data_IF_513999219761
#
_entry.id   IF_513999219761
#
_cell.length_a   1.000
_cell.length_b   1.000
_cell.length_c   1.000
_cell.angle_alpha   90.00
_cell.angle_beta   90.00
_cell.angle_gamma   90.00
#
_symmetry.space_group_name_H-M   'P 1'
#
loop_
_entity.id
_entity.type
_entity.pdbx_description
1 polymer ?
#
# COMPACT_ATOMS: atom_id res chain seq x y z
N UNK A 1 4.66 -12.36 10.48
CA UNK A 1 3.58 -11.85 11.96
C UNK A 1 4.74 -10.36 12.35
N UNK A 2 4.36 -9.15 12.53
CA UNK A 2 5.66 -8.29 13.25
C UNK A 2 5.77 -9.08 14.44
N UNK A 3 7.29 -8.69 14.29
CA UNK A 3 8.27 -9.21 15.51
C UNK A 3 8.05 -7.82 16.83
N UNK A 4 7.02 -8.14 17.62
CA UNK A 4 6.88 -7.24 18.82
C UNK A 4 8.09 -6.45 19.81
N UNK A 5 8.84 -7.99 19.57
CA UNK A 5 9.87 -7.93 20.68
C UNK A 5 10.79 -7.29 20.39
N UNK A 6 10.87 -6.57 19.19
CA UNK A 6 11.79 -5.66 18.38
C UNK A 6 11.75 -4.25 18.44
N UNK A 7 10.28 -3.98 18.76
CA UNK A 7 9.39 -2.85 18.87
C UNK A 7 9.98 -1.71 20.00
N UNK A 8 10.47 -1.02 20.09
CA UNK A 8 11.03 0.32 20.87
C UNK A 8 9.85 0.57 21.34
N UNK A 9 9.43 1.05 22.67
CA UNK A 9 8.91 1.98 23.73
C UNK A 9 7.27 1.72 23.16
N UNK A 10 7.15 0.60 23.33
CA UNK A 10 5.98 -0.40 23.27
C UNK A 10 4.78 -0.07 24.68
N UNK A 11 5.26 0.05 25.45
CA UNK A 11 4.65 0.72 26.70
C UNK A 11 3.80 1.91 26.51
N UNK A 12 4.86 3.05 25.84
CA UNK A 12 4.09 4.17 25.71
C UNK A 12 3.29 4.26 24.52
N UNK A 13 3.27 3.56 23.78
CA UNK A 13 2.14 3.66 22.57
C UNK A 13 1.20 2.81 22.63
N UNK A 14 1.31 1.81 23.47
CA UNK A 14 0.33 0.28 23.55
C UNK A 14 -1.52 1.17 24.26
N UNK A 15 -1.20 2.13 24.94
CA UNK A 15 -2.28 2.78 25.70
C UNK A 15 -3.28 3.91 24.76
N UNK A 16 -1.92 4.31 23.63
CA UNK A 16 -2.86 5.42 22.53
C UNK A 16 -2.97 4.73 20.95
N UNK A 17 -2.28 4.08 20.64
CA UNK A 17 -2.35 2.94 19.78
C UNK A 17 -3.14 1.85 19.14
N UNK A 18 -3.94 1.28 18.66
CA UNK A 18 -4.32 -0.09 18.68
C UNK A 18 -3.29 -1.44 17.91
N UNK A 19 -2.00 -1.41 18.30
CA UNK A 19 -1.16 -2.24 17.73
C UNK A 19 -1.59 -3.82 17.27
N UNK A 20 -2.97 -4.34 18.17
CA UNK A 20 -3.11 -5.13 18.20
C UNK A 20 -4.21 -5.40 16.64
N UNK A 21 -4.39 -4.42 15.92
CA UNK A 21 -5.12 -3.83 14.95
C UNK A 21 -4.32 -3.83 13.76
N UNK A 22 -3.00 -3.09 14.10
CA UNK A 22 -2.11 -2.65 13.46
C UNK A 22 -0.93 -3.64 12.85
N UNK A 23 -0.70 -4.73 13.44
CA UNK A 23 -0.72 -6.26 12.74
C UNK A 23 -0.79 -6.68 11.68
N UNK A 24 -2.13 -6.90 11.85
CA UNK A 24 -2.93 -7.35 11.18
C UNK A 24 -3.51 -6.75 9.54
N UNK A 25 -2.84 -5.47 9.87
CA UNK A 25 -3.15 -4.14 8.40
C UNK A 25 -2.67 -5.46 7.23
N UNK A 26 -1.69 -6.38 7.18
CA UNK A 26 -1.42 -6.93 5.96
C UNK A 26 -1.85 -8.43 5.84
N UNK A 27 -2.57 -9.21 6.87
CA UNK A 27 -3.11 -10.74 6.93
C UNK A 27 -4.58 -10.80 6.08
N UNK A 28 -5.00 -9.55 5.93
CA UNK A 28 -6.32 -9.33 5.31
C UNK A 28 -5.86 -9.12 3.48
N UNK A 29 -5.28 -9.14 3.03
CA UNK A 29 -4.46 -8.80 1.83
C UNK A 29 -5.01 -9.17 0.73
N UNK A 30 -6.24 -9.91 -0.10
CA UNK A 30 -6.33 -10.21 -1.07
C UNK A 30 -5.49 -9.98 -2.37
N UNK A 31 -4.85 -8.86 -2.33
CA UNK A 31 -4.01 -8.06 -3.24
C UNK A 31 -2.54 -7.34 -2.96
N UNK A 32 -1.99 -7.28 -3.60
CA UNK A 32 -0.17 -7.07 -3.68
C UNK A 32 -0.47 -5.89 -3.18
N UNK A 33 -1.49 -4.86 -3.57
CA UNK A 33 -1.13 -3.44 -3.41
C UNK A 33 -1.34 -3.09 -1.75
N UNK A 34 -1.81 -3.68 -1.02
CA UNK A 34 -1.67 -3.01 0.01
C UNK A 34 0.06 -3.16 0.56
N UNK A 35 0.96 -4.22 0.21
CA UNK A 35 2.13 -4.29 0.82
C UNK A 35 2.67 -2.43 0.16
N UNK A 36 2.68 -2.65 -1.09
CA UNK A 36 3.43 -1.69 -2.04
C UNK A 36 3.21 -0.13 -1.46
N UNK A 37 1.52 -0.14 -1.21
CA UNK A 37 0.85 0.77 -0.52
C UNK A 37 1.76 1.29 1.09
N UNK A 38 1.23 0.34 1.96
CA UNK A 38 2.39 0.63 3.06
C UNK A 38 3.40 1.05 2.74
N UNK A 39 4.51 0.42 1.99
CA UNK A 39 5.73 1.02 2.09
C UNK A 39 6.18 2.05 1.35
N UNK A 40 5.14 2.28 0.71
CA UNK A 40 5.21 4.21 0.34
C UNK A 40 4.96 4.78 1.07
N UNK A 41 3.46 4.74 1.99
CA UNK A 41 3.46 5.43 2.39
C UNK A 41 4.68 5.73 3.91
N UNK A 42 5.06 4.65 3.91
CA UNK A 42 6.64 4.70 5.04
C UNK A 42 7.52 5.39 4.57
N UNK A 43 7.88 5.46 3.15
CA UNK A 43 8.70 5.99 2.57
C UNK A 43 8.69 7.02 2.77
N UNK A 44 7.59 7.62 1.97
CA UNK A 44 7.22 9.18 1.74
C UNK A 44 7.25 10.39 3.18
N UNK A 45 6.40 9.34 3.90
CA UNK A 45 6.01 9.84 5.39
C UNK A 45 7.49 10.49 6.31
N UNK A 46 8.65 9.80 5.98
CA UNK A 46 10.06 10.47 6.18
C UNK A 46 10.03 11.93 5.74
N UNK A 47 9.49 12.45 5.13
CA UNK A 47 10.05 13.58 4.44
C UNK A 47 8.36 14.65 5.14
N UNK A 48 6.86 14.13 4.92
CA UNK A 48 5.88 14.77 5.32
C UNK A 48 4.48 13.93 5.17
N UNK A 49 4.08 14.52 6.52
CA UNK A 49 2.84 13.64 6.86
C UNK A 49 1.34 13.52 5.67
N UNK A 50 1.39 14.35 4.97
CA UNK A 50 0.68 14.70 4.07
C UNK A 50 0.46 14.03 2.82
N UNK A 51 0.31 13.54 2.18
CA UNK A 51 0.46 12.64 0.98
C UNK A 51 -0.51 12.34 0.44
N UNK A 52 -0.13 13.47 -0.84
CA UNK A 52 -1.50 12.68 -2.33
C UNK A 52 -1.08 11.27 -3.01
N UNK A 53 -2.60 11.17 -3.15
CA UNK A 53 -2.45 9.18 -3.67
C UNK A 53 -1.79 9.30 -4.72
N UNK A 54 -1.44 10.33 -5.52
CA UNK A 54 -0.46 10.45 -6.77
C UNK A 54 0.41 9.58 -6.48
N UNK A 55 1.06 10.43 -5.59
CA UNK A 55 2.64 10.57 -5.04
C UNK A 55 2.99 9.08 -4.15
N UNK A 56 1.92 8.44 -3.62
CA UNK A 56 2.08 7.26 -2.85
C UNK A 56 2.25 6.44 -4.38
N UNK A 57 1.16 6.61 -5.49
CA UNK A 57 1.08 5.63 -6.77
C UNK A 57 2.75 5.72 -7.21
N UNK A 58 3.42 7.31 -7.43
CA UNK A 58 4.43 7.07 -8.50
C UNK A 58 5.29 5.92 -7.08
N UNK A 59 5.53 6.17 -5.58
CA UNK A 59 6.33 5.31 -5.30
C UNK A 59 6.57 3.71 -5.05
N UNK A 60 4.52 3.67 -5.39
CA UNK A 60 4.67 2.45 -5.31
C UNK A 60 4.78 1.54 -6.78
N UNK A 61 4.87 2.37 -7.86
CA UNK A 61 5.03 1.73 -9.17
C UNK A 61 6.60 1.26 -9.24
N UNK A 62 7.30 2.23 -8.61
CA UNK A 62 8.85 2.57 -8.66
C UNK A 62 9.21 1.31 -7.39
N UNK A 63 8.92 1.01 -6.35
CA UNK A 63 9.31 -0.53 -5.62
C UNK A 63 8.22 -1.75 -5.81
N UNK A 64 7.81 -1.92 -7.12
CA UNK A 64 7.01 -3.10 -7.76
C UNK A 64 8.32 -3.07 -8.73
N UNK A 65 8.80 -2.22 -9.33
CA UNK A 65 9.29 -2.41 -10.82
C UNK A 65 10.00 -3.83 -10.89
N UNK A 66 11.22 -3.70 -10.03
CA UNK A 66 12.28 -4.85 -9.61
C UNK A 66 11.28 -6.33 -9.49
N UNK A 67 10.66 -6.06 -8.58
CA UNK A 67 9.64 -7.72 -8.68
C UNK A 67 8.80 -7.90 -9.84
N UNK A 68 8.43 -7.49 -10.72
CA UNK A 68 7.75 -7.54 -11.67
C UNK A 68 9.02 -7.61 -12.98
N UNK A 69 10.03 -6.71 -13.39
CA UNK A 69 10.62 -6.57 -14.48
C UNK A 69 11.83 -7.71 -14.28
N UNK A 70 12.70 -7.92 -13.14
CA UNK A 70 13.78 -8.49 -13.36
C UNK A 70 13.56 -9.90 -12.05
N UNK A 71 13.05 -9.61 -11.32
CA UNK A 71 12.57 -11.26 -10.87
C UNK A 71 11.24 -11.55 -11.40
N UNK A 72 10.26 -11.58 -11.87
CA UNK A 72 9.27 -11.74 -12.76
C UNK A 72 8.05 -12.42 -12.24
N UNK A 73 7.82 -11.66 -11.20
CA UNK A 73 6.60 -11.71 -10.20
C UNK A 73 5.44 -11.37 -10.83
N UNK A 74 4.47 -12.38 -10.83
CA UNK A 74 2.68 -11.67 -11.24
C UNK A 74 2.19 -11.31 -9.88
N UNK A 75 2.23 -10.18 -9.92
CA UNK A 75 1.27 -9.24 -8.86
C UNK A 75 -0.09 -9.71 -8.29
N UNK A 76 -1.09 -9.92 -9.71
CA UNK A 76 -2.24 -10.27 -9.51
C UNK A 76 -2.26 -11.94 -9.94
N UNK A 77 -3.62 -12.50 -9.72
CA UNK A 77 -3.73 -13.77 -10.35
C UNK A 77 -4.10 -13.59 -12.15
N UNK A 78 -3.41 -15.02 -12.89
CA UNK A 78 -3.37 -14.88 -14.22
C UNK A 78 -4.94 -15.47 -14.72
N UNK A 79 -6.13 -14.47 -15.14
CA UNK A 79 -7.29 -14.73 -15.42
C UNK A 79 -7.21 -15.04 -17.23
N UNK A 80 -7.21 -16.08 -17.29
CA UNK A 80 -7.48 -16.44 -18.90
C UNK A 80 -6.13 -16.78 -19.38
N UNK A 81 -5.01 -16.41 -18.69
CA UNK A 81 -3.65 -16.23 -18.92
C UNK A 81 -3.21 -14.62 -19.06
N UNK A 82 -4.41 -14.00 -18.78
CA UNK A 82 -4.24 -12.58 -19.23
C UNK A 82 -3.39 -11.84 -17.62
N UNK A 83 -2.99 -11.05 -17.50
CA UNK A 83 -2.57 -10.06 -16.39
C UNK A 83 -3.41 -8.95 -16.09
N UNK A 84 -4.62 -9.10 -15.11
CA UNK A 84 -5.52 -8.23 -14.58
C UNK A 84 -5.17 -7.21 -13.90
N UNK A 85 -3.79 -7.45 -13.01
CA UNK A 85 -3.20 -6.02 -11.82
C UNK A 85 -2.75 -5.05 -12.48
N UNK A 86 -3.57 -3.92 -12.02
CA UNK A 86 -3.49 -2.51 -12.33
C UNK A 86 -1.61 -2.25 -11.96
N UNK A 87 -1.36 -2.92 -11.24
CA UNK A 87 0.13 -2.08 -10.76
C UNK A 87 0.90 -2.90 -11.82
N UNK A 88 0.99 -4.08 -11.77
CA UNK A 88 1.65 -5.05 -13.00
C UNK A 88 1.51 -4.35 -14.35
N UNK A 89 0.63 -3.86 -14.68
CA UNK A 89 0.00 -3.79 -16.40
C UNK A 89 0.67 -2.24 -16.07
N UNK A 90 0.87 -1.47 -15.01
CA UNK A 90 1.41 0.33 -15.04
C UNK A 90 2.69 -0.14 -15.62
N UNK A 91 3.72 -0.85 -14.82
CA UNK A 91 5.00 -0.86 -15.23
C UNK A 91 5.18 -1.75 -16.61
N UNK A 92 4.97 -2.43 -16.77
CA UNK A 92 5.03 -3.41 -18.26
C UNK A 92 4.68 -2.11 -19.16
N UNK A 93 3.51 -1.25 -18.43
CA UNK A 93 3.68 -0.16 -19.62
C UNK A 93 4.87 1.28 -19.74
N UNK A 94 5.30 0.92 -19.03
CA UNK A 94 6.27 2.16 -18.71
C UNK A 94 7.91 1.22 -19.13
N UNK A 95 7.48 -0.14 -18.63
CA UNK A 95 8.99 -0.93 -19.58
C UNK A 95 10.19 -0.22 -20.30
N UNK A 96 9.27 0.16 -21.09
CA UNK A 96 10.45 -0.13 -22.26
C UNK A 96 10.98 1.08 -22.99
N UNK A 97 10.60 2.01 -21.83
CA UNK A 97 11.00 3.35 -21.56
C UNK A 97 12.35 3.49 -21.04
N UNK A 98 12.68 2.83 -20.06
CA UNK A 98 13.46 2.45 -19.30
C UNK A 98 14.31 1.55 -19.61
N UNK A 99 15.78 2.21 -18.68
CA UNK A 99 17.24 0.87 -19.69
C UNK A 99 17.05 -0.27 -18.47
N UNK A 100 17.66 -0.97 -19.08
CA UNK A 100 17.88 -2.50 -18.22
C UNK A 100 18.36 -2.32 -16.54
N UNK A 101 19.04 -1.32 -16.29
CA UNK A 101 19.40 -1.11 -15.15
C UNK A 101 19.49 0.62 -14.09
N UNK A 102 17.87 0.78 -14.49
CA UNK A 102 17.40 2.04 -14.26
C UNK A 102 17.39 2.07 -12.21
N UNK A 103 17.99 3.13 -12.34
CA UNK A 103 17.80 3.51 -10.41
C UNK A 103 16.17 3.67 -10.21
N UNK A 104 15.85 3.70 -8.78
CA UNK A 104 14.57 4.73 -8.59
C UNK A 104 14.01 6.04 -9.05
N UNK A 105 15.28 6.27 -8.96
CA UNK A 105 14.66 7.77 -9.76
C UNK A 105 14.78 8.04 -10.67
N UNK A 106 15.20 7.32 -11.48
CA UNK A 106 14.78 7.37 -13.16
C UNK A 106 13.51 6.26 -13.30
N UNK A 107 12.75 5.86 -13.01
CA UNK A 107 11.60 4.85 -13.05
C UNK A 107 10.64 5.97 -12.53
N UNK A 108 10.71 6.36 -11.13
CA UNK A 108 9.79 7.95 -10.64
C UNK A 108 9.74 9.01 -11.68
N UNK A 109 10.73 9.46 -12.40
CA UNK A 109 11.20 10.52 -13.60
C UNK A 109 10.13 9.66 -14.53
N UNK A 110 10.40 8.72 -15.37
CA UNK A 110 9.90 7.78 -16.13
C UNK A 110 8.25 7.84 -15.81
N UNK A 111 7.65 7.30 -15.05
CA UNK A 111 6.75 7.47 -14.26
C UNK A 111 5.90 8.93 -14.60
N UNK A 112 6.52 9.62 -14.42
CA UNK A 112 6.08 11.37 -13.88
C UNK A 112 5.55 11.72 -15.34
N UNK A 113 6.48 11.47 -16.18
CA UNK A 113 6.56 11.99 -17.96
C UNK A 113 5.18 11.06 -18.48
N UNK A 114 5.26 9.70 -17.67
CA UNK A 114 3.83 8.96 -18.82
C UNK A 114 2.83 9.40 -17.80
N UNK A 115 2.38 10.04 -16.96
CA UNK A 115 1.26 9.94 -15.96
C UNK A 115 -0.17 10.00 -16.55
N UNK A 116 -0.18 10.43 -18.08
CA UNK A 116 -1.51 10.33 -18.95
C UNK A 116 -1.96 9.21 -19.07
N UNK A 117 -0.32 8.60 -19.36
CA UNK A 117 -0.63 6.58 -19.95
C UNK A 117 -0.72 6.07 -18.63
N UNK A 118 -0.27 6.51 -17.26
CA UNK A 118 -0.51 5.84 -16.32
C UNK A 118 -2.55 5.48 -15.46
N UNK A 119 -2.75 6.94 -16.04
CA UNK A 119 -3.86 7.49 -15.10
C UNK A 119 -5.28 6.43 -14.91
N UNK A 120 -4.89 5.64 -16.12
CA UNK A 120 -6.24 4.24 -15.85
C UNK A 120 -5.88 3.40 -14.56
N UNK A 121 -4.86 3.21 -14.65
CA UNK A 121 -4.75 2.02 -13.61
C UNK A 121 -3.92 2.98 -12.39
N UNK A 122 -3.42 4.16 -12.42
CA UNK A 122 -3.69 4.74 -10.88
C UNK A 122 -5.31 4.83 -10.23
N UNK A 123 -6.13 4.93 -10.88
CA UNK A 123 -7.63 5.24 -10.79
C UNK A 123 -7.89 3.58 -9.96
N UNK A 124 -7.62 2.81 -10.86
CA UNK A 124 -7.88 1.56 -10.25
C UNK A 124 -7.73 1.54 -9.20
N UNK A 125 -6.04 1.93 -8.93
CA UNK A 125 -5.55 1.33 -7.45
C UNK A 125 -5.58 2.33 -6.13
N UNK A 126 -6.09 3.32 -6.70
CA UNK A 126 -7.39 4.01 -5.51
C UNK A 126 -8.68 3.58 -5.16
N UNK A 127 -9.30 2.69 -6.06
CA UNK A 127 -10.10 2.72 -6.17
C UNK A 127 -10.96 1.76 -4.20
N UNK A 128 -10.02 0.97 -4.34
CA UNK A 128 -10.24 0.08 -2.62
C UNK A 128 -8.92 0.27 -1.62
N UNK A 129 -7.90 0.65 -2.79
CA UNK A 129 -6.34 0.15 -1.65
C UNK A 129 -5.92 1.11 -0.65
N UNK A 130 -6.51 1.85 -0.74
CA UNK A 130 -5.92 3.62 0.30
C UNK A 130 -7.29 3.21 1.50
N UNK A 131 -8.45 2.14 1.58
CA UNK A 131 -9.23 2.10 1.80
C UNK A 131 -9.11 0.61 3.49
N UNK A 132 -8.94 -0.68 2.07
CA UNK A 132 -9.09 -2.01 2.37
C UNK A 132 -7.75 -2.38 3.45
N UNK A 133 -6.50 -1.16 3.37
CA UNK A 133 -5.16 -1.43 3.75
C UNK A 133 -5.80 -1.43 5.52
N UNK A 134 -6.84 0.16 5.61
CA UNK A 134 -7.39 -0.06 7.18
C UNK A 134 -8.35 -1.27 7.25
N UNK A 135 -8.67 -2.52 6.81
CA UNK A 135 -9.45 -3.26 7.10
C UNK A 135 -9.61 -3.92 8.77
N UNK A 136 -8.60 -3.98 9.01
CA UNK A 136 -7.94 -4.61 10.48
C UNK A 136 -8.64 -3.72 11.54
N UNK A 137 -8.85 -2.77 11.30
CA UNK A 137 -8.87 -1.21 12.37
C UNK A 137 -10.99 -1.60 11.93
N UNK A 138 -11.33 -1.70 10.69
CA UNK A 138 -12.48 -1.70 10.67
C UNK A 138 -13.79 -3.07 10.91
N UNK A 139 -13.77 -3.31 12.51
CA UNK A 139 -14.16 -4.30 12.51
C UNK A 139 -15.78 -4.86 12.37
N UNK A 140 -16.60 -3.56 12.20
CA UNK A 140 -17.68 -4.06 11.27
C UNK A 140 -17.85 -3.95 10.06
N UNK A 141 -16.88 -3.78 9.07
CA UNK A 141 -17.12 -4.00 7.64
C UNK A 141 -16.50 -5.08 7.47
N UNK A 142 -17.35 -5.79 6.59
CA UNK A 142 -17.05 -7.18 6.27
C UNK A 142 -16.42 -7.22 4.59
N UNK A 143 -15.46 -7.94 4.51
CA UNK A 143 -14.75 -8.09 3.03
C UNK A 143 -15.50 -7.76 2.05
N UNK A 144 -16.63 -8.52 1.87
CA UNK A 144 -17.55 -7.71 1.09
C UNK A 144 -18.77 -7.00 0.58
N UNK A 145 -18.30 -6.14 1.47
CA UNK A 145 -19.55 -5.34 2.00
C UNK A 145 -19.49 -3.97 0.70
N UNK A 146 -20.25 -3.48 -0.04
CA UNK A 146 -20.55 -2.82 -1.36
C UNK A 146 -19.65 -1.14 -0.71
N UNK A 147 -19.79 -0.89 1.18
CA UNK A 147 -18.64 0.26 1.00
C UNK A 147 -17.54 0.76 0.35
N UNK A 148 -17.20 -0.74 0.06
CA UNK A 148 -15.63 -0.56 -0.26
C UNK A 148 -15.49 0.13 -1.50
N UNK A 149 -16.75 0.18 -2.45
CA UNK A 149 -17.17 0.66 -3.80
C UNK A 149 -17.44 2.01 -4.06
N UNK A 150 -17.73 2.71 -2.20
CA UNK A 150 -18.29 4.25 -2.03
C UNK A 150 -17.21 4.98 -1.61
N UNK A 151 -16.53 5.62 -2.09
CA UNK A 151 -15.19 6.23 -1.16
C UNK A 151 -15.65 7.54 -0.68
N UNK A 152 -16.90 7.73 -0.53
CA UNK A 152 -17.44 8.79 0.29
C UNK A 152 -17.92 8.41 1.64
N UNK A 153 -18.39 7.08 1.51
CA UNK A 153 -19.15 6.85 2.87
C UNK A 153 -18.17 5.73 3.57
N UNK A 154 -17.23 5.22 2.95
CA UNK A 154 -15.84 4.72 3.60
C UNK A 154 -14.65 5.76 4.01
N UNK A 155 -15.04 6.71 3.74
CA UNK A 155 -14.22 7.70 4.34
C UNK A 155 -14.74 8.54 5.62
N UNK A 156 -16.41 8.73 5.27
CA UNK A 156 -16.65 8.70 6.75
C UNK A 156 -16.79 7.86 7.51
N UNK A 157 -16.73 6.65 7.57
CA UNK A 157 -16.77 5.46 8.23
C UNK A 157 -15.05 5.67 8.64
N UNK A 158 -14.63 5.35 7.85
CA UNK A 158 -12.74 5.95 8.79
C UNK A 158 -12.66 6.98 9.50
N UNK A 159 -13.27 8.05 9.72
CA UNK A 159 -13.37 9.03 10.51
C UNK A 159 -13.65 8.51 11.54
N UNK A 160 -15.38 8.02 11.73
CA UNK A 160 -16.07 7.46 12.71
C UNK A 160 -15.00 6.74 13.31
N UNK A 161 -14.65 5.64 13.03
CA UNK A 161 -13.52 5.07 13.79
C UNK A 161 -11.97 5.33 14.11
N UNK A 162 -11.80 6.39 13.17
CA UNK A 162 -10.56 7.55 13.53
C UNK A 162 -10.45 7.92 15.20
N UNK A 163 -11.86 7.99 15.01
CA UNK A 163 -12.44 8.83 17.02
C UNK A 163 -12.12 7.60 18.19
N UNK A 164 -12.43 6.70 17.80
CA UNK A 164 -12.69 5.26 18.51
C UNK A 164 -10.79 4.70 18.70
N UNK A 165 -10.40 4.70 17.71
CA UNK A 165 -9.48 3.02 18.01
C UNK A 165 -7.82 3.83 17.16
N UNK A 166 -8.11 5.59 16.53
CA UNK A 166 -6.62 6.13 15.93
C UNK A 166 -5.94 5.41 15.12
N UNK A 167 -6.66 5.57 13.90
CA UNK A 167 -5.95 4.92 12.68
C UNK A 167 -4.59 5.13 12.28
N UNK A 168 -4.11 4.18 11.68
CA UNK A 168 -2.45 4.72 11.13
C UNK A 168 -2.30 5.80 10.23
N UNK A 169 -3.93 6.44 9.68
CA UNK A 169 -3.97 7.25 8.66
C UNK A 169 -5.33 7.99 8.54
N UNK A 170 -5.63 8.69 8.44
CA UNK A 170 -6.93 9.08 7.90
C UNK A 170 -6.91 9.39 6.50
N UNK A 171 -8.13 10.11 5.76
CA UNK A 171 -8.11 10.13 4.00
C UNK A 171 -8.85 11.71 3.92
N UNK A 172 -8.09 12.86 3.44
CA UNK A 172 -8.58 13.99 3.51
C UNK A 172 -9.45 14.13 2.15
N UNK A 173 -10.35 14.90 2.25
CA UNK A 173 -11.81 14.27 1.11
C UNK A 173 -11.42 15.44 -0.15
N UNK A 174 -10.26 15.27 -0.73
CA UNK A 174 -10.78 16.11 -2.35
C UNK A 174 -11.38 14.70 -3.41
N UNK A 175 -10.68 15.03 -4.37
CA UNK A 175 -11.13 14.21 -5.55
C UNK A 175 -9.67 13.37 -6.50
N UNK A 176 -10.17 12.24 -6.63
CA UNK A 176 -9.03 11.15 -7.21
C UNK A 176 -7.94 10.99 -6.67
N UNK A 177 -7.03 11.30 -7.53
CA UNK A 177 -5.53 11.15 -7.20
C UNK A 177 -5.41 12.09 -6.80
N UNK A 178 -5.85 13.56 -6.40
CA UNK A 178 -5.31 14.59 -5.35
C UNK A 178 -5.85 14.58 -3.89
N UNK A 179 -6.97 13.09 -3.53
CA UNK A 179 -7.45 12.93 -2.10
C UNK A 179 -6.15 12.65 -1.27
N UNK A 180 -5.72 12.62 -0.22
CA UNK A 180 -4.67 12.83 0.53
C UNK A 180 -4.68 11.98 1.75
N UNK A 181 -3.77 11.19 2.05
CA UNK A 181 -3.40 10.32 3.39
C UNK A 181 -2.81 11.85 4.23
N UNK A 182 -3.34 11.51 5.81
CA UNK A 182 -2.82 12.17 6.39
C UNK A 182 -2.44 11.17 7.57
N UNK A 183 -1.14 10.82 7.26
CA UNK A 183 -0.46 10.05 8.80
C UNK A 183 -0.62 10.32 9.92
N UNK A 184 -1.33 9.78 11.19
CA UNK A 184 -1.71 10.63 12.36
C UNK A 184 -0.61 10.58 12.99
N UNK A 185 -0.32 12.07 13.78
CA UNK A 185 1.09 12.38 14.05
C UNK A 185 1.88 11.43 15.00
N UNK A 186 0.97 10.17 16.07
CA UNK A 186 1.30 9.64 17.15
C UNK A 186 1.72 8.06 16.63
N UNK A 187 0.86 7.83 15.14
CA UNK A 187 1.49 6.64 14.39
C UNK A 187 2.45 7.02 13.72
N UNK A 188 3.13 8.13 13.30
CA UNK A 188 3.95 8.88 12.58
C UNK A 188 5.07 8.79 13.30
N UNK A 189 5.30 8.91 14.75
CA UNK A 189 6.34 9.20 15.46
C UNK A 189 6.66 7.67 15.32
N UNK A 190 5.69 6.93 16.88
CA UNK A 190 5.97 5.01 16.59
C UNK A 190 6.63 4.49 15.18
N UNK A 191 5.51 4.70 14.01
CA UNK A 191 5.81 3.77 12.60
C UNK A 191 7.72 4.87 12.48
N UNK A 192 7.96 6.15 12.53
CA UNK A 192 9.59 6.46 12.64
C UNK A 192 10.31 5.79 13.20
N UNK A 193 10.02 6.01 14.73
CA UNK A 193 11.39 5.51 15.92
C UNK A 193 11.36 3.58 15.89
N UNK A 194 10.49 2.84 15.30
CA UNK A 194 10.09 1.61 14.81
C UNK A 194 11.10 1.51 12.89
N UNK A 195 10.67 2.25 12.40
CA UNK A 195 10.76 2.18 10.84
C UNK A 195 10.95 1.28 10.34
N UNK A 196 13.23 0.83 10.86
CA UNK A 196 13.48 -0.60 10.63
C UNK A 196 13.01 -1.58 10.50
N UNK A 197 12.49 -2.40 11.79
CA UNK A 197 11.83 -3.46 12.05
C UNK A 197 10.47 -3.23 11.34
N UNK A 198 9.78 -2.33 11.13
CA UNK A 198 8.35 -2.40 10.37
C UNK A 198 8.67 -2.65 9.24
N UNK A 199 9.27 -2.15 8.35
CA UNK A 199 10.15 -2.07 6.95
C UNK A 199 10.60 -3.71 6.84
N UNK A 200 11.00 -4.07 7.71
CA UNK A 200 11.76 -5.18 7.32
C UNK A 200 10.55 -6.46 7.60
N UNK A 201 9.41 -6.34 8.30
CA UNK A 201 8.00 -6.90 8.22
C UNK A 201 7.72 -6.86 7.26
N UNK A 202 7.16 -5.67 6.63
CA UNK A 202 6.31 -5.12 5.00
C UNK A 202 7.07 -6.12 4.65
N UNK A 203 8.30 -6.03 4.18
CA UNK A 203 9.25 -6.60 3.30
C UNK A 203 9.37 -8.13 3.20
N UNK A 204 8.61 -9.09 4.31
CA UNK A 204 8.84 -9.99 4.50
C UNK A 204 7.84 -10.64 3.74
N UNK A 205 6.52 -9.70 4.72
CA UNK A 205 5.02 -10.24 4.44
C UNK A 205 5.23 -10.22 2.32
N UNK A 206 5.22 -9.10 2.22
CA UNK A 206 5.45 -9.11 0.69
C UNK A 206 6.30 -10.51 -0.02
N UNK A 207 7.16 -10.66 0.19
CA UNK A 207 8.33 -11.77 -0.22
C UNK A 207 7.33 -13.01 -0.17
N UNK A 208 6.65 -13.18 1.12
CA UNK A 208 5.54 -14.69 1.03
C UNK A 208 5.04 -14.67 0.61
N UNK A 209 4.09 -13.60 0.22
CA UNK A 209 3.05 -13.88 -0.81
C UNK A 209 3.10 -13.78 -1.82
N UNK A 210 4.46 -13.23 -2.35
CA UNK A 210 5.27 -12.87 -4.29
C UNK A 210 5.48 -14.25 -4.09
N UNK A 211 6.24 -14.80 -3.39
CA UNK A 211 6.88 -16.56 -3.50
C UNK A 211 5.36 -17.38 -3.66
N UNK A 212 4.81 -17.27 -2.78
CA UNK A 212 3.31 -18.81 -2.50
C UNK A 212 2.45 -18.18 -3.45
N UNK A 213 2.66 -17.07 -4.33
CA UNK A 213 1.61 -17.23 -6.00
C UNK A 213 2.69 -17.58 -7.00
N UNK A 214 3.90 -17.83 -6.87
CA UNK A 214 4.87 -18.41 -7.97
C UNK A 214 4.49 -19.69 -8.16
N UNK A 215 4.69 -20.22 -6.85
CA UNK A 215 4.38 -21.56 -7.04
C UNK A 215 3.13 -22.05 -7.26
N UNK A 216 1.88 -21.21 -7.10
CA UNK A 216 0.55 -21.39 -7.27
C UNK A 216 0.29 -21.48 -8.76
N UNK A 217 1.17 -20.56 -9.42
CA UNK A 217 1.35 -20.47 -11.02
C UNK A 217 1.83 -21.71 -11.91
N UNK A 218 2.89 -21.84 -11.08
CA UNK A 218 4.05 -23.30 -11.35
C UNK A 218 2.91 -24.44 -11.54
N UNK A 219 1.92 -24.57 -10.48
CA UNK A 219 1.16 -25.73 -10.45
C UNK A 219 -0.24 -25.55 -11.38
N UNK A 220 -0.62 -24.43 -12.18
CA UNK A 220 -1.68 -24.21 -13.00
C UNK A 220 -1.04 -24.96 -14.34
#
# INVERSE_FOLDING_TARGET
MLDVERLQFLDLYSFELRLDYFEKILEYTSSSYSFYWLEAILNVMIYKDTIEFDEILDEMISLAYEDVVEKGYHLGPLIHQKRTNALENAILSIQKYLPENCSKQEIIICVKQHDEDLKEYKKLLIMQTPYRLLSSFLVDVGGNDPIWNRPKDIIETIKDYNEKYRLPYIIENDRGLKRRVIVQPEWRDFLMTNYRVIMEWVHDEKIKYLEKRKIEESAS
#
